data_IF_056580297978
#
_entry.id   IF_056580297978
#
_cell.length_a   1.000
_cell.length_b   1.000
_cell.length_c   1.000
_cell.angle_alpha   90.00
_cell.angle_beta   90.00
_cell.angle_gamma   90.00
#
_symmetry.space_group_name_H-M   'P 1'
#
loop_
_entity.id
_entity.type
_entity.pdbx_description
1 polymer ?
#
# COMPACT_ATOMS: atom_id res chain seq x y z
N UNK A 1 20.34 61.99 4.60
CA UNK A 1 19.44 61.02 4.97
C UNK A 1 18.60 60.21 3.18
N UNK A 2 19.27 59.89 2.58
CA UNK A 2 18.65 59.06 1.44
C UNK A 2 17.61 58.14 1.98
N UNK A 3 16.66 57.93 1.58
CA UNK A 3 15.88 56.16 1.50
C UNK A 3 16.14 55.57 0.24
N UNK A 4 16.77 54.10 0.40
CA UNK A 4 16.73 53.42 -0.24
C UNK A 4 15.69 52.42 -0.47
N UNK A 5 14.83 52.45 -1.56
CA UNK A 5 13.74 51.85 -2.56
C UNK A 5 14.30 50.18 -2.33
N UNK A 6 14.03 49.47 -1.83
CA UNK A 6 13.56 48.36 -2.41
C UNK A 6 12.49 47.88 -3.00
N UNK A 7 12.50 47.82 -4.25
CA UNK A 7 11.87 46.75 -5.35
C UNK A 7 12.09 45.12 -5.03
N UNK A 8 10.73 44.84 -4.72
CA UNK A 8 10.14 43.37 -4.28
C UNK A 8 9.84 43.24 -5.84
N UNK A 9 10.35 42.39 -6.39
CA UNK A 9 10.36 41.52 -7.57
C UNK A 9 9.74 40.39 -7.53
N UNK A 10 7.74 40.49 -7.95
CA UNK A 10 6.51 39.16 -7.68
C UNK A 10 7.50 38.71 -8.92
N UNK A 11 7.76 37.43 -8.55
CA UNK A 11 7.43 35.94 -9.67
C UNK A 11 6.09 35.58 -10.00
N UNK A 12 6.08 36.03 -10.92
CA UNK A 12 4.47 35.49 -11.39
C UNK A 12 4.38 33.94 -11.79
N UNK A 13 4.23 33.06 -11.34
CA UNK A 13 4.23 31.55 -11.46
C UNK A 13 2.84 31.54 -12.86
N UNK A 14 3.20 30.94 -13.89
CA UNK A 14 2.56 31.45 -15.04
C UNK A 14 1.39 29.71 -14.70
N UNK A 15 0.43 29.77 -14.38
CA UNK A 15 -0.29 28.39 -14.71
C UNK A 15 0.41 27.18 -16.17
N UNK A 16 0.90 26.29 -15.63
CA UNK A 16 0.89 25.22 -16.53
C UNK A 16 -0.45 25.04 -17.50
N UNK A 17 -0.90 25.48 -18.90
CA UNK A 17 -1.81 25.22 -19.63
C UNK A 17 -1.68 23.94 -19.70
N UNK A 18 -2.55 22.37 -19.19
CA UNK A 18 -2.56 21.40 -20.02
C UNK A 18 -2.84 21.59 -21.62
N UNK A 19 -2.12 20.68 -22.43
CA UNK A 19 -2.60 20.86 -23.33
C UNK A 19 -3.26 19.91 -23.81
N UNK A 20 -4.90 20.39 -24.35
CA UNK A 20 -6.06 19.85 -25.07
C UNK A 20 -5.20 19.42 -26.92
N UNK A 21 -5.12 18.45 -26.74
CA UNK A 21 -5.33 17.20 -27.90
C UNK A 21 -5.97 17.31 -28.27
N UNK A 22 -6.44 17.87 -29.53
CA UNK A 22 -7.97 18.14 -30.08
C UNK A 22 -7.58 16.78 -31.30
N UNK A 23 -8.61 15.54 -30.89
CA UNK A 23 -8.61 14.55 -31.84
C UNK A 23 -9.43 15.39 -32.97
N UNK A 24 -9.73 15.02 -33.99
CA UNK A 24 -10.53 15.59 -35.37
C UNK A 24 -11.28 13.74 -35.65
N UNK A 25 -12.28 13.53 -34.93
CA UNK A 25 -13.00 12.40 -35.34
C UNK A 25 -14.31 12.89 -36.44
N UNK A 26 -14.43 11.76 -36.97
CA UNK A 26 -15.69 12.02 -38.72
C UNK A 26 -16.73 10.72 -37.86
N UNK A 27 -16.87 10.21 -37.37
CA UNK A 27 -17.89 9.32 -36.36
C UNK A 27 -17.49 9.30 -35.44
N UNK A 28 -18.98 8.27 -34.40
CA UNK A 28 -19.26 8.03 -33.66
C UNK A 28 -18.25 7.37 -32.74
N UNK A 29 -18.11 7.97 -31.41
CA UNK A 29 -16.93 7.67 -30.20
C UNK A 29 -17.33 6.57 -29.14
N UNK A 30 -17.01 6.03 -28.88
CA UNK A 30 -17.22 4.84 -28.18
C UNK A 30 -16.09 5.08 -26.92
N UNK A 31 -16.48 5.19 -25.54
CA UNK A 31 -15.48 4.78 -24.61
C UNK A 31 -15.63 3.83 -23.27
N UNK A 32 -14.48 3.00 -23.32
CA UNK A 32 -14.99 1.91 -22.57
C UNK A 32 -13.49 1.74 -22.01
N UNK A 33 -14.18 1.36 -20.59
CA UNK A 33 -13.37 0.98 -19.61
C UNK A 33 -12.91 -0.52 -19.25
N UNK A 34 -11.96 -0.99 -18.91
CA UNK A 34 -11.68 -2.35 -18.92
C UNK A 34 -11.12 -2.60 -17.47
N UNK A 35 -10.96 -3.77 -16.38
CA UNK A 35 -9.88 -3.47 -15.36
C UNK A 35 -9.68 -5.09 -15.39
N UNK A 36 -8.39 -5.63 -15.46
CA UNK A 36 -8.06 -6.77 -15.30
C UNK A 36 -6.92 -7.02 -14.26
N UNK A 37 -7.10 -8.14 -13.95
CA UNK A 37 -6.18 -8.52 -12.18
C UNK A 37 -5.17 -9.99 -12.87
N UNK A 38 -4.48 -9.90 -12.68
CA UNK A 38 -3.54 -10.76 -12.78
C UNK A 38 -2.95 -11.60 -11.56
N UNK A 39 -2.97 -12.42 -10.82
CA UNK A 39 -2.95 -13.14 -9.77
C UNK A 39 -1.62 -14.03 -9.72
N UNK A 40 -1.14 -13.44 -8.48
CA UNK A 40 0.60 -14.46 -8.41
C UNK A 40 0.92 -14.63 -7.13
N UNK A 41 1.79 -15.85 -6.78
CA UNK A 41 2.34 -15.73 -5.42
C UNK A 41 3.09 -14.63 -4.80
N UNK A 42 2.89 -14.27 -3.28
CA UNK A 42 3.65 -13.02 -3.00
C UNK A 42 5.80 -13.68 -2.95
N UNK A 43 5.94 -12.96 -2.81
CA UNK A 43 7.45 -12.77 -2.75
C UNK A 43 8.25 -11.83 -1.51
N UNK A 44 7.43 -11.65 -1.35
CA UNK A 44 7.93 -10.74 0.28
C UNK A 44 6.46 -10.19 1.21
N UNK A 45 6.76 -9.54 2.42
CA UNK A 45 5.61 -9.55 3.71
C UNK A 45 5.93 -8.16 4.12
N UNK A 46 5.38 -7.59 4.25
CA UNK A 46 5.27 -6.25 5.01
C UNK A 46 4.55 -6.38 6.89
N UNK A 47 5.61 -5.72 7.69
CA UNK A 47 5.10 -6.42 9.27
C UNK A 47 5.39 -5.11 9.43
N UNK A 48 4.01 -4.45 10.33
CA UNK A 48 4.21 -3.18 11.44
C UNK A 48 4.46 -3.66 12.64
N UNK A 49 5.36 -3.18 13.71
CA UNK A 49 5.96 -3.71 14.90
C UNK A 49 6.46 -2.45 15.55
N UNK A 50 5.70 -2.45 16.84
CA UNK A 50 5.66 -0.84 17.27
C UNK A 50 6.38 -1.66 19.08
N UNK A 51 6.60 -0.57 19.87
CA UNK A 51 6.37 -0.76 21.55
C UNK A 51 5.75 0.73 21.87
N UNK A 52 4.56 0.25 22.72
CA UNK A 52 4.47 1.25 23.77
C UNK A 52 4.81 1.17 24.96
N UNK A 53 5.22 2.24 25.36
CA UNK A 53 5.47 2.54 26.80
C UNK A 53 4.91 3.36 27.63
N UNK A 54 4.61 3.64 28.82
CA UNK A 54 4.14 4.60 29.49
C UNK A 54 4.98 4.56 30.91
N UNK A 55 5.06 6.05 31.10
CA UNK A 55 5.87 6.40 32.76
C UNK A 55 5.49 7.70 33.02
N UNK A 56 5.62 8.11 34.38
CA UNK A 56 5.45 9.44 35.20
C UNK A 56 5.88 10.70 34.24
N UNK A 57 7.04 10.40 33.36
CA UNK A 57 7.53 11.84 32.82
C UNK A 57 7.83 11.35 31.71
N UNK A 58 7.72 12.26 30.54
CA UNK A 58 8.23 12.13 29.05
C UNK A 58 9.03 11.54 28.79
N UNK A 59 10.12 12.11 29.70
CA UNK A 59 11.38 11.90 29.26
C UNK A 59 11.37 10.44 29.93
N UNK A 60 11.19 9.92 30.82
CA UNK A 60 11.43 8.65 31.67
C UNK A 60 10.65 7.26 30.23
N UNK A 61 9.44 7.85 29.87
CA UNK A 61 8.63 6.58 29.03
C UNK A 61 9.13 6.66 27.81
N UNK A 62 9.94 8.13 26.98
CA UNK A 62 11.03 7.95 25.91
C UNK A 62 12.27 7.49 26.03
N UNK A 63 12.77 7.49 27.29
CA UNK A 63 13.92 6.42 27.56
C UNK A 63 13.78 5.03 27.68
N UNK A 64 12.33 4.71 27.90
CA UNK A 64 12.34 3.37 28.00
C UNK A 64 12.27 2.65 27.26
N UNK A 65 11.25 3.53 25.72
CA UNK A 65 10.66 2.92 24.77
C UNK A 65 12.06 2.83 23.83
N UNK A 66 12.85 4.06 23.99
CA UNK A 66 14.27 3.79 22.99
C UNK A 66 14.75 2.44 23.26
N UNK A 67 15.24 2.45 24.23
CA UNK A 67 15.51 0.82 24.62
C UNK A 67 15.31 -0.24 24.15
N UNK A 68 13.85 -0.25 24.44
CA UNK A 68 13.08 -1.47 23.71
C UNK A 68 12.90 -1.61 22.50
N UNK A 69 13.06 -0.64 22.12
CA UNK A 69 13.07 -0.35 20.34
C UNK A 69 14.01 -0.99 20.03
N UNK A 70 15.53 -0.47 20.18
CA UNK A 70 16.64 -1.24 20.12
C UNK A 70 16.87 -2.17 20.31
N UNK A 71 16.51 -3.14 21.32
CA UNK A 71 15.98 -4.65 21.22
C UNK A 71 15.57 -5.29 20.51
N UNK A 72 14.44 -4.59 20.03
CA UNK A 72 13.38 -5.18 18.71
C UNK A 72 14.17 -5.26 17.77
N UNK A 73 15.13 -3.90 17.35
CA UNK A 73 15.71 -3.46 15.85
C UNK A 73 17.21 -4.60 15.87
N UNK A 74 17.82 -4.78 16.99
CA UNK A 74 18.65 -6.04 17.46
C UNK A 74 18.36 -7.59 17.34
N UNK A 75 16.79 -7.34 17.42
CA UNK A 75 16.62 -9.24 17.01
C UNK A 75 16.29 -9.05 15.75
N UNK A 76 16.18 -8.33 14.82
CA UNK A 76 15.56 -8.41 13.63
C UNK A 76 16.70 -8.17 12.97
N UNK A 77 17.90 -7.82 12.97
CA UNK A 77 19.00 -8.06 12.39
C UNK A 77 19.88 -9.13 12.98
N UNK A 78 19.59 -9.44 14.43
CA UNK A 78 20.34 -11.12 14.25
C UNK A 78 19.47 -12.15 13.56
N UNK A 79 18.55 -11.63 13.53
CA UNK A 79 17.95 -12.89 12.17
C UNK A 79 17.87 -12.79 10.73
N UNK A 80 19.10 -11.85 10.41
CA UNK A 80 19.20 -11.49 9.00
C UNK A 80 18.50 -10.55 8.14
N UNK A 81 17.50 -9.85 9.28
CA UNK A 81 17.03 -8.91 8.10
C UNK A 81 17.71 -7.47 8.20
N UNK A 82 17.93 -7.45 6.48
CA UNK A 82 18.62 -6.22 6.05
C UNK A 82 18.10 -4.43 7.15
N UNK A 83 19.39 -3.72 6.64
CA UNK A 83 19.16 -1.85 7.54
C UNK A 83 18.28 -1.04 6.77
N UNK A 84 17.95 -1.31 5.06
CA UNK A 84 17.04 -0.94 4.49
C UNK A 84 15.70 -1.56 4.41
N UNK A 85 15.43 -2.63 4.69
CA UNK A 85 14.32 -3.00 5.09
C UNK A 85 13.23 -3.11 6.32
N UNK A 86 13.98 -2.34 7.39
CA UNK A 86 13.78 -1.65 8.59
C UNK A 86 13.68 0.08 8.82
N UNK A 87 12.56 0.58 8.62
CA UNK A 87 12.11 1.77 8.68
C UNK A 87 11.51 2.21 9.52
N UNK A 88 11.70 3.21 10.38
CA UNK A 88 10.56 3.42 11.76
C UNK A 88 9.61 4.89 10.66
N UNK A 89 8.21 4.10 10.85
CA UNK A 89 7.27 4.89 10.52
C UNK A 89 6.46 5.93 11.39
N UNK A 90 6.68 5.91 12.54
CA UNK A 90 6.21 6.92 13.42
C UNK A 90 7.07 7.05 15.04
N UNK A 91 6.96 7.86 15.63
CA UNK A 91 7.15 8.00 17.16
C UNK A 91 6.06 8.99 17.76
N UNK A 92 5.03 8.34 18.67
CA UNK A 92 4.03 9.58 19.17
C UNK A 92 4.15 9.73 20.77
N UNK A 93 4.03 10.83 20.95
CA UNK A 93 4.30 10.68 22.68
C UNK A 93 3.08 11.78 23.14
N UNK A 94 1.92 10.79 24.01
CA UNK A 94 1.10 11.64 24.37
C UNK A 94 0.61 11.61 26.16
N UNK A 95 -0.27 12.76 26.32
CA UNK A 95 0.07 12.49 27.76
C UNK A 95 -1.57 11.25 27.96
N UNK A 96 -1.61 10.71 29.09
CA UNK A 96 -2.54 9.29 29.14
C UNK A 96 -3.04 10.21 30.09
N UNK A 97 -4.63 9.28 30.13
CA UNK A 97 -5.88 10.11 31.03
C UNK A 97 -7.01 8.61 31.65
N UNK A 98 -6.69 8.46 32.75
CA UNK A 98 -8.30 7.60 32.74
C UNK A 98 -9.39 8.55 32.50
N UNK A 99 -10.24 8.34 31.90
CA UNK A 99 -11.84 8.79 31.51
C UNK A 99 -12.75 7.63 31.66
N UNK A 100 -12.66 7.07 32.72
CA UNK A 100 -13.62 5.52 32.48
C UNK A 100 -14.64 6.43 33.42
N UNK A 101 -14.42 7.06 34.12
CA UNK A 101 -15.63 7.56 35.06
C UNK A 101 -16.43 8.63 34.41
N UNK A 102 -17.43 9.34 33.69
CA UNK A 102 -17.82 10.27 33.26
C UNK A 102 -18.29 11.69 34.16
N UNK A 103 -18.54 11.05 35.23
CA UNK A 103 -18.63 12.00 36.36
C UNK A 103 -17.68 12.64 37.18
N UNK A 104 -16.48 12.22 36.97
CA UNK A 104 -15.18 12.41 37.35
C UNK A 104 -14.42 13.38 36.67
N UNK A 105 -13.33 14.50 37.04
CA UNK A 105 -12.25 15.03 36.33
C UNK A 105 -10.98 13.65 35.71
N UNK A 106 -10.79 13.71 34.53
CA UNK A 106 -10.00 12.66 34.25
C UNK A 106 -8.24 12.45 34.93
N UNK A 107 -8.43 11.63 35.49
CA UNK A 107 -7.52 11.51 36.51
C UNK A 107 -5.68 11.00 35.42
N UNK A 108 -4.47 11.91 35.73
CA UNK A 108 -3.24 11.58 34.75
C UNK A 108 -2.68 10.57 35.41
N UNK A 109 -2.26 9.80 34.30
CA UNK A 109 -1.72 8.59 34.27
C UNK A 109 -0.38 8.82 33.70
N UNK A 110 0.26 9.34 33.33
CA UNK A 110 1.79 9.60 32.37
C UNK A 110 1.51 9.76 31.53
N UNK A 111 2.67 9.49 30.74
CA UNK A 111 2.92 10.05 29.26
C UNK A 111 2.87 8.20 28.79
N UNK A 112 2.30 8.17 27.65
CA UNK A 112 2.58 7.08 26.66
C UNK A 112 3.78 7.55 25.74
N UNK A 113 4.71 6.19 25.26
CA UNK A 113 5.37 6.70 23.52
C UNK A 113 4.98 5.55 23.38
N UNK A 114 4.74 5.60 22.14
CA UNK A 114 4.83 4.84 20.98
C UNK A 114 5.18 4.99 19.34
N UNK A 115 6.37 3.78 19.14
CA UNK A 115 7.53 4.20 18.53
C UNK A 115 6.92 2.62 17.08
N UNK A 116 7.20 2.77 16.19
CA UNK A 116 6.66 1.88 15.45
C UNK A 116 7.72 1.81 14.32
N UNK A 117 7.88 0.64 13.44
CA UNK A 117 9.04 0.26 12.52
C UNK A 117 7.60 -0.33 11.86
N UNK A 118 8.26 -0.28 10.30
CA UNK A 118 7.31 -0.88 9.46
C UNK A 118 9.17 -1.90 8.72
N UNK A 119 8.74 -3.27 8.74
CA UNK A 119 9.94 -4.58 8.63
C UNK A 119 9.30 -4.72 7.22
N UNK A 120 10.09 -5.32 5.59
CA UNK A 120 10.30 -6.04 4.84
C UNK A 120 10.66 -7.18 5.13
N UNK A 121 9.85 -8.58 4.80
CA UNK A 121 10.47 -9.84 5.29
C UNK A 121 10.18 -11.08 3.75
N UNK A 122 11.88 -10.52 3.55
CA UNK A 122 11.71 -11.01 1.84
C UNK A 122 11.95 -12.80 1.73
N UNK A 123 11.46 -13.59 2.90
CA UNK A 123 11.20 -14.84 3.31
C UNK A 123 9.79 -14.79 3.97
N UNK A 124 8.97 -15.53 3.29
CA UNK A 124 7.81 -15.58 3.51
C UNK A 124 7.16 -16.59 4.85
N UNK A 125 8.21 -18.07 4.53
CA UNK A 125 8.25 -19.01 5.24
C UNK A 125 9.21 -18.33 6.87
N UNK A 126 9.76 -17.61 7.17
CA UNK A 126 10.18 -17.13 8.12
C UNK A 126 9.08 -16.15 9.22
N UNK A 127 8.01 -15.58 8.13
CA UNK A 127 7.55 -14.78 8.83
C UNK A 127 6.33 -14.75 10.10
N UNK A 128 5.90 -15.94 10.12
CA UNK A 128 5.34 -16.57 11.27
C UNK A 128 6.53 -16.79 12.93
N UNK A 129 7.80 -17.03 12.41
CA UNK A 129 8.67 -17.00 13.18
C UNK A 129 9.22 -15.73 13.83
N UNK A 130 9.15 -14.33 12.80
CA UNK A 130 9.84 -13.55 13.15
C UNK A 130 8.92 -12.46 13.63
N UNK A 131 7.43 -12.71 13.72
CA UNK A 131 6.26 -12.32 14.52
C UNK A 131 6.71 -12.47 15.97
N UNK A 132 6.83 -13.84 16.29
CA UNK A 132 7.37 -14.27 17.51
C UNK A 132 8.32 -13.78 18.14
N UNK A 133 9.46 -13.88 17.19
CA UNK A 133 10.77 -13.24 18.12
C UNK A 133 10.74 -11.56 18.23
N UNK A 134 9.75 -11.09 17.70
CA UNK A 134 9.45 -9.73 17.71
C UNK A 134 8.77 -9.34 19.20
N UNK A 135 7.88 -10.34 19.60
CA UNK A 135 7.25 -10.51 20.92
C UNK A 135 8.03 -10.70 21.90
N UNK A 136 8.75 -11.50 21.86
CA UNK A 136 10.05 -12.24 22.76
C UNK A 136 10.95 -10.58 23.14
N UNK A 137 11.15 -10.01 21.60
CA UNK A 137 11.77 -9.07 21.82
C UNK A 137 11.16 -7.53 22.77
N UNK A 138 10.40 -7.51 22.87
CA UNK A 138 9.69 -6.82 23.67
C UNK A 138 8.88 -6.31 22.84
N UNK A 139 8.33 -6.50 21.34
CA UNK A 139 7.26 -5.28 20.44
C UNK A 139 5.88 -5.54 20.96
N UNK A 140 4.86 -4.54 21.58
CA UNK A 140 3.84 -5.35 22.25
C UNK A 140 2.35 -4.40 20.99
N UNK A 141 2.98 -3.97 20.32
CA UNK A 141 2.22 -4.00 18.93
C UNK A 141 2.44 -4.27 17.80
N UNK A 142 2.01 -5.62 17.04
CA UNK A 142 1.77 -5.76 15.48
C UNK A 142 1.29 -6.07 15.14
N UNK A 143 0.93 -5.31 13.84
CA UNK A 143 -0.31 -4.91 12.87
C UNK A 143 0.88 -5.64 10.96
N UNK A 144 -0.53 -6.96 10.73
CA UNK A 144 0.23 -7.41 9.33
C UNK A 144 0.44 -8.78 9.64
N UNK A 145 0.97 -9.68 8.66
CA UNK A 145 1.06 -9.42 7.89
C UNK A 145 0.50 -8.90 6.64
N UNK A 146 0.89 -8.09 5.48
CA UNK A 146 0.64 -7.48 4.49
C UNK A 146 1.38 -8.48 3.39
N UNK A 147 0.73 -9.13 2.35
CA UNK A 147 1.93 -9.68 1.32
C UNK A 147 1.91 -9.03 0.17
N UNK A 148 2.68 -9.21 -0.77
CA UNK A 148 2.83 -7.96 -1.98
C UNK A 148 4.30 -8.73 -2.90
N UNK A 149 4.40 -8.68 -4.10
CA UNK A 149 5.36 -9.27 -4.95
C UNK A 149 6.26 -7.67 -4.75
N UNK A 150 8.21 -7.97 -5.03
CA UNK A 150 8.58 -6.42 -4.68
C UNK A 150 8.65 -6.66 -6.34
N UNK A 151 8.71 -7.29 -7.39
CA UNK A 151 8.49 -6.65 -8.46
C UNK A 151 7.46 -7.53 -9.31
N UNK A 152 6.41 -6.52 -9.69
CA UNK A 152 5.21 -6.83 -10.45
C UNK A 152 4.94 -6.58 -11.62
N UNK A 153 6.22 -5.89 -12.47
CA UNK A 153 5.77 -5.55 -13.55
C UNK A 153 5.25 -6.50 -14.49
N UNK A 154 6.00 -7.76 -14.67
CA UNK A 154 5.54 -8.97 -15.27
C UNK A 154 4.40 -8.77 -15.44
N UNK A 155 3.70 -8.88 -14.11
CA UNK A 155 1.79 -9.02 -13.82
C UNK A 155 1.24 -8.00 -14.40
N UNK A 156 1.36 -6.72 -14.08
CA UNK A 156 1.34 -5.35 -14.53
C UNK A 156 0.88 -5.50 -16.19
N UNK A 157 2.03 -5.86 -17.03
CA UNK A 157 2.73 -6.05 -18.59
C UNK A 157 0.88 -6.60 -18.95
N UNK A 158 0.90 -7.99 -18.44
CA UNK A 158 0.03 -9.04 -18.59
C UNK A 158 -1.78 -8.80 -18.68
N UNK A 159 -1.57 -8.00 -17.11
CA UNK A 159 -2.49 -7.42 -17.14
C UNK A 159 -2.96 -6.13 -17.75
N UNK A 160 -2.34 -5.76 -18.24
CA UNK A 160 -2.50 -4.05 -19.28
C UNK A 160 -3.00 -5.13 -20.99
N UNK A 161 -2.14 -5.75 -21.29
CA UNK A 161 -2.31 -6.50 -22.68
C UNK A 161 -3.96 -7.16 -22.45
N UNK A 162 -4.38 -7.53 -21.64
CA UNK A 162 -5.64 -8.32 -21.53
C UNK A 162 -6.78 -7.10 -20.90
N UNK A 163 -6.34 -6.16 -20.68
CA UNK A 163 -7.61 -4.97 -20.40
C UNK A 163 -7.44 -4.03 -21.79
N UNK A 164 -6.67 -4.27 -22.50
CA UNK A 164 -6.22 -3.40 -23.80
C UNK A 164 -7.21 -4.10 -25.02
N UNK A 165 -7.12 -5.65 -24.90
CA UNK A 165 -7.78 -6.74 -25.61
C UNK A 165 -9.18 -6.74 -25.14
N UNK A 166 -9.67 -6.67 -23.95
CA UNK A 166 -10.71 -6.10 -23.89
C UNK A 166 -11.49 -4.93 -24.18
N UNK A 167 -11.23 -4.07 -24.24
CA UNK A 167 -11.66 -2.78 -24.78
C UNK A 167 -11.70 -2.84 -25.90
N UNK A 168 -10.56 -3.50 -27.11
CA UNK A 168 -10.48 -3.41 -28.09
C UNK A 168 -11.66 -4.42 -28.94
N UNK A 169 -12.27 -4.96 -28.31
CA UNK A 169 -13.39 -6.46 -28.62
C UNK A 169 -14.57 -5.78 -28.09
N UNK A 170 -14.84 -5.40 -27.22
CA UNK A 170 -15.99 -4.26 -26.83
C UNK A 170 -16.26 -3.51 -27.45
N UNK A 171 -15.01 -2.56 -28.15
CA UNK A 171 -15.26 -1.49 -28.67
C UNK A 171 -16.21 -2.06 -30.39
N UNK A 172 -15.36 -3.43 -30.83
CA UNK A 172 -15.99 -3.28 -32.35
C UNK A 172 -17.16 -4.48 -31.86
N UNK A 173 -17.68 -4.73 -30.82
CA UNK A 173 -19.00 -5.24 -30.44
C UNK A 173 -19.85 -4.04 -30.73
N UNK A 174 -19.38 -3.09 -30.02
CA UNK A 174 -20.42 -1.72 -30.21
C UNK A 174 -20.10 -1.50 -31.77
N UNK A 175 -19.66 -1.12 -32.56
CA UNK A 175 -19.26 -0.97 -33.36
C UNK A 175 -20.61 -1.71 -34.76
N UNK A 176 -19.94 -3.41 -34.52
CA UNK A 176 -21.19 -4.08 -35.42
C UNK A 176 -22.48 -3.61 -34.67
N UNK A 177 -22.93 -3.53 -33.87
CA UNK A 177 -24.18 -3.17 -33.36
C UNK A 177 -25.11 -2.09 -33.91
N UNK A 178 -24.24 -0.81 -33.76
CA UNK A 178 -24.19 0.12 -34.72
C UNK A 178 -24.39 0.43 -36.18
N UNK A 179 -24.18 -1.09 -36.97
CA UNK A 179 -23.89 -0.63 -38.52
C UNK A 179 -22.39 -0.50 -38.96
N UNK A 180 -21.57 -0.09 -37.67
CA UNK A 180 -19.86 0.22 -38.32
C UNK A 180 -19.12 -1.01 -38.59
N UNK A 181 -17.98 -0.63 -39.56
CA UNK A 181 -17.10 -2.40 -40.03
C UNK A 181 -16.15 -2.27 -38.87
N UNK A 182 -15.31 -1.36 -38.55
CA UNK A 182 -14.35 -0.69 -37.70
C UNK A 182 -14.13 -0.10 -37.03
N UNK A 183 -12.65 0.01 -36.36
CA UNK A 183 -12.52 0.82 -34.74
C UNK A 183 -11.44 1.35 -35.62
N UNK A 184 -10.80 2.46 -34.98
CA UNK A 184 -9.82 3.21 -34.82
C UNK A 184 -9.89 3.62 -33.56
N UNK A 185 -8.61 3.23 -32.43
CA UNK A 185 -7.92 4.01 -31.23
C UNK A 185 -7.72 5.34 -31.04
N UNK A 186 -8.31 6.26 -30.67
CA UNK A 186 -8.24 7.88 -30.30
C UNK A 186 -7.32 7.91 -28.81
N UNK A 187 -7.47 7.22 -27.81
CA UNK A 187 -7.33 7.73 -26.54
C UNK A 187 -6.72 6.42 -25.86
N UNK A 188 -5.86 6.00 -24.61
CA UNK A 188 -5.46 5.35 -23.91
C UNK A 188 -5.40 6.27 -22.62
N UNK A 189 -5.62 5.81 -21.34
CA UNK A 189 -5.53 6.00 -20.62
C UNK A 189 -5.41 4.70 -19.60
N UNK A 190 -4.35 5.36 -18.37
CA UNK A 190 -4.50 3.90 -17.93
C UNK A 190 -4.03 4.51 -16.41
N UNK A 191 -4.95 3.82 -15.46
CA UNK A 191 -4.46 3.67 -13.89
C UNK A 191 -4.30 2.37 -12.96
N UNK A 192 -3.02 2.57 -12.83
CA UNK A 192 -2.39 1.70 -11.98
C UNK A 192 -3.12 1.64 -10.62
N UNK A 193 -3.57 0.52 -10.08
CA UNK A 193 -4.00 -0.02 -9.17
C UNK A 193 -2.61 -0.61 -8.36
N UNK A 194 -1.93 -0.12 -6.86
CA UNK A 194 -1.50 -1.01 -5.89
C UNK A 194 -2.55 -2.78 -5.88
N UNK A 195 -1.45 -3.31 -6.14
CA UNK A 195 -1.99 -4.96 -5.96
C UNK A 195 -2.01 -5.35 -4.28
N UNK A 196 -3.32 -5.18 -4.14
CA UNK A 196 -3.26 -5.64 -2.73
C UNK A 196 -4.13 -7.44 -2.46
N UNK A 197 -4.08 -7.72 -1.42
CA UNK A 197 -4.34 -9.15 -1.05
C UNK A 197 -5.31 -9.55 -1.43
N UNK A 198 -5.95 -10.49 -2.65
CA UNK A 198 -7.17 -10.75 -3.20
C UNK A 198 -8.09 -11.31 -1.46
N UNK A 199 -9.43 -10.99 -1.73
CA UNK A 199 -10.12 -12.12 -0.43
C UNK A 199 -10.13 -13.45 -1.42
N UNK A 200 -9.95 -14.35 -0.27
CA UNK A 200 -9.81 -15.72 -1.12
C UNK A 200 -11.78 -15.73 -1.12
N UNK A 201 -11.52 -16.10 -2.78
CA UNK A 201 -12.92 -17.16 -2.67
C UNK A 201 -12.88 -18.26 -2.51
N UNK A 202 -13.73 -18.70 -1.56
CA UNK A 202 -13.45 -19.89 -0.97
C UNK A 202 -13.71 -21.25 -1.79
N UNK A 203 -12.12 -21.81 -2.08
CA UNK A 203 -11.93 -22.82 -2.57
C UNK A 203 -11.88 -24.05 -1.51
N UNK A 204 -12.57 -24.78 -1.80
CA UNK A 204 -13.18 -26.19 -1.14
C UNK A 204 -11.83 -26.24 0.13
N UNK A 205 -12.32 -26.68 1.18
CA UNK A 205 -11.69 -26.91 2.24
C UNK A 205 -11.27 -28.41 2.31
N UNK A 206 -10.19 -28.16 2.26
CA UNK A 206 -9.67 -29.57 2.01
C UNK A 206 -8.93 -29.45 3.89
N UNK A 207 -9.30 -30.82 4.25
CA UNK A 207 -8.87 -31.25 5.44
C UNK A 207 -7.62 -30.65 5.55
N UNK A 208 -7.21 -29.43 7.20
CA UNK A 208 -5.61 -29.43 7.03
C UNK A 208 -5.42 -30.05 8.31
N UNK A 209 -4.12 -31.54 8.18
CA UNK A 209 -3.93 -32.24 9.77
C UNK A 209 -3.03 -31.00 10.04
N UNK A 210 -2.92 -30.61 10.98
CA UNK A 210 -2.72 -29.19 12.12
C UNK A 210 -1.33 -30.12 12.85
N UNK A 211 -0.27 -30.69 12.26
CA UNK A 211 0.74 -31.01 13.10
C UNK A 211 1.58 -29.80 14.07
N UNK A 212 1.64 -30.01 15.32
CA UNK A 212 1.83 -29.25 16.42
C UNK A 212 3.09 -28.38 16.17
N UNK A 213 3.23 -27.93 14.98
CA UNK A 213 4.73 -26.41 15.34
C UNK A 213 4.34 -25.01 15.91
N UNK A 214 4.91 -24.86 17.70
CA UNK A 214 4.54 -23.67 17.88
C UNK A 214 5.18 -22.74 17.06
N UNK A 215 4.23 -22.40 16.14
CA UNK A 215 5.09 -21.07 15.21
C UNK A 215 3.83 -20.37 14.85
N UNK A 216 3.70 -19.12 15.01
CA UNK A 216 2.22 -18.31 14.86
C UNK A 216 2.33 -19.09 13.01
N UNK A 217 1.07 -19.64 12.61
CA UNK A 217 0.66 -20.29 11.48
C UNK A 217 0.01 -18.85 10.29
N UNK A 218 1.18 -18.99 9.26
CA UNK A 218 0.84 -17.38 8.27
C UNK A 218 0.56 -18.15 7.17
N UNK A 219 -0.76 -17.65 6.26
CA UNK A 219 -0.95 -18.31 5.24
C UNK A 219 -0.43 -17.40 3.77
N UNK A 220 0.07 -16.71 3.12
CA UNK A 220 0.10 -15.50 2.37
C UNK A 220 -0.86 -15.50 1.41
N UNK A 221 -1.72 -16.50 0.76
CA UNK A 221 -2.41 -16.51 -0.52
C UNK A 221 -1.99 -16.26 -1.70
N UNK A 222 -2.76 -15.03 -2.23
CA UNK A 222 -2.50 -14.75 -3.61
C UNK A 222 -2.50 -13.17 -3.92
N UNK A 223 -1.68 -12.27 -4.12
CA UNK A 223 -1.76 -11.09 -4.65
C UNK A 223 -2.19 -10.69 -5.79
N UNK A 224 -3.04 -9.74 -6.13
CA UNK A 224 -3.96 -9.51 -7.14
C UNK A 224 -3.17 -8.02 -8.13
N UNK A 225 -2.31 -7.46 -9.25
CA UNK A 225 -1.67 -6.56 -9.88
C UNK A 225 -2.66 -6.06 -11.31
N UNK A 226 -3.29 -5.30 -10.54
CA UNK A 226 -4.58 -4.91 -11.44
C UNK A 226 -4.23 -3.51 -12.52
N UNK A 227 -5.05 -3.78 -13.52
CA UNK A 227 -4.46 -2.54 -14.59
C UNK A 227 -6.10 -2.19 -15.00
N UNK A 228 -6.10 -0.64 -14.72
CA UNK A 228 -7.52 -0.20 -15.34
C UNK A 228 -6.89 0.44 -16.06
N UNK A 229 -7.54 0.10 -17.53
CA UNK A 229 -7.62 0.71 -18.83
C UNK A 229 -8.39 1.50 -19.52
N UNK A 230 -8.74 3.01 -19.55
CA UNK A 230 -9.88 3.80 -20.64
C UNK A 230 -10.06 3.68 -22.28
N UNK A 231 -9.95 3.51 -23.21
CA UNK A 231 -9.68 3.41 -24.15
C UNK A 231 -11.06 4.12 -24.90
N UNK A 232 -10.52 5.03 -25.78
CA UNK A 232 -11.55 6.14 -26.35
C UNK A 232 -11.49 5.39 -28.40
N UNK A 233 -12.56 5.04 -28.99
CA UNK A 233 -12.49 4.65 -30.27
C UNK A 233 -13.65 5.07 -30.99
N UNK A 234 -13.29 5.55 -32.52
CA UNK A 234 -13.99 6.02 -33.16
C UNK A 234 -14.49 4.69 -34.05
N UNK A 235 -15.74 4.68 -34.10
CA UNK A 235 -16.42 3.83 -35.38
C UNK A 235 -16.37 4.20 -36.48
N UNK A 236 -15.54 3.23 -37.65
CA UNK A 236 -15.39 3.54 -38.48
C UNK A 236 -16.26 2.86 -39.46
N UNK A 237 -16.57 3.20 -40.76
CA UNK A 237 -17.33 2.72 -41.93
C UNK A 237 -16.94 1.71 -43.03
#
# INVERSE_FOLDING_TARGET
MKPALFAAAALAATPAMAANVDIAVQGPVVEITASETVQSEPDQATVSAGVTTRAPTAVASMQSNAKRMEAVIAKLRALGIAREDIQTSGVTLDAAYDRRNRDQEATFLGYDVTNEISVTLRDIDKVGSTLDALVVAGANNINGPSFSREDDKPQRVQAREAAFKATDQQAREYARIAGFAGIRLLAVEETLSQGGPIPFETAKRGVIVVTAQRRTPIEPGRVGTAVQLTAKYEMTR
#
